data_IF_040061578625
#
_entry.id   IF_040061578625
#
_cell.length_a   1.000
_cell.length_b   1.000
_cell.length_c   1.000
_cell.angle_alpha   90.00
_cell.angle_beta   90.00
_cell.angle_gamma   90.00
#
_symmetry.space_group_name_H-M   'P 1'
#
loop_
_entity.id
_entity.type
_entity.pdbx_description
1 polymer ?
#
# COMPACT_ATOMS: atom_id res chain seq x y z
N UNK A 1 -2.35 -19.18 -5.83
CA UNK A 1 -1.86 -17.50 -4.80
C UNK A 1 -3.03 -17.08 -3.99
N UNK A 2 -3.86 -16.33 -4.95
CA UNK A 2 -5.11 -15.76 -4.05
C UNK A 2 -5.74 -16.69 -3.21
N UNK A 3 -6.23 -17.95 -3.07
CA UNK A 3 -6.41 -18.81 -2.10
C UNK A 3 -5.80 -19.07 -0.76
N UNK A 4 -4.68 -18.87 -0.72
CA UNK A 4 -4.07 -19.25 0.34
C UNK A 4 -4.14 -17.89 1.29
N UNK A 5 -4.23 -16.69 0.45
CA UNK A 5 -3.95 -15.49 0.89
C UNK A 5 -5.32 -14.91 1.77
N UNK A 6 -6.54 -15.74 1.22
CA UNK A 6 -7.69 -15.60 1.67
C UNK A 6 -7.80 -16.14 3.27
N UNK A 7 -7.49 -17.85 2.73
CA UNK A 7 -7.19 -18.49 4.06
C UNK A 7 -6.53 -17.77 5.01
N UNK A 8 -5.01 -17.11 4.96
CA UNK A 8 -4.45 -16.29 5.81
C UNK A 8 -5.33 -15.14 6.68
N UNK A 9 -6.12 -14.56 6.25
CA UNK A 9 -6.98 -13.69 6.18
C UNK A 9 -8.21 -14.16 7.33
N UNK A 10 -8.56 -15.13 6.82
CA UNK A 10 -9.62 -15.86 7.40
C UNK A 10 -9.35 -16.85 8.65
N UNK A 11 -8.13 -17.10 9.10
CA UNK A 11 -7.21 -17.29 9.73
C UNK A 11 -6.71 -16.48 11.13
N UNK A 12 -6.92 -15.31 10.60
CA UNK A 12 -5.95 -13.93 11.28
C UNK A 12 -4.52 -13.79 11.20
N UNK A 13 -3.76 -14.78 10.65
CA UNK A 13 -2.61 -14.93 10.39
C UNK A 13 -2.19 -13.49 9.85
N UNK A 14 -3.01 -13.32 9.10
CA UNK A 14 -2.63 -11.49 8.17
C UNK A 14 -4.09 -10.43 8.09
N UNK A 15 -4.15 -9.47 8.28
CA UNK A 15 -4.99 -8.36 8.22
C UNK A 15 -5.32 -8.27 6.29
N UNK A 16 -6.68 -8.26 5.64
CA UNK A 16 -7.28 -8.02 4.60
C UNK A 16 -6.25 -7.08 3.22
N UNK A 17 -5.96 -6.03 4.44
CA UNK A 17 -5.14 -4.29 4.24
C UNK A 17 -3.54 -4.78 3.82
N UNK A 18 -3.31 -5.82 4.34
CA UNK A 18 -2.20 -6.31 4.17
C UNK A 18 -1.41 -6.80 3.35
N UNK A 19 -2.62 -7.88 3.18
CA UNK A 19 -2.31 -9.02 1.96
C UNK A 19 -2.97 -8.35 0.75
N UNK A 20 -3.85 -7.67 0.45
CA UNK A 20 -3.89 -6.93 -0.39
C UNK A 20 -4.04 -5.87 -0.80
N UNK A 21 -3.56 -4.91 -0.10
CA UNK A 21 -3.45 -3.44 0.09
C UNK A 21 -2.91 -2.72 -0.98
N UNK A 22 -2.31 -3.17 -2.05
CA UNK A 22 -1.61 -3.01 -3.37
C UNK A 22 -2.83 -2.83 -4.32
N UNK A 23 -3.97 -3.56 -4.00
CA UNK A 23 -4.94 -3.63 -5.15
C UNK A 23 -5.68 -2.75 -4.44
N UNK A 24 -6.29 -1.98 -3.80
CA UNK A 24 -7.24 -1.71 -3.11
C UNK A 24 -7.41 0.15 -4.12
N UNK A 25 -8.23 0.13 -4.75
CA UNK A 25 -8.47 1.27 -5.11
C UNK A 25 -9.08 2.47 -4.07
N UNK A 26 -8.26 3.77 -4.78
CA UNK A 26 -8.40 4.71 -3.56
C UNK A 26 -9.60 6.07 -4.30
N UNK A 27 -9.91 7.01 -3.96
CA UNK A 27 -10.96 8.02 -3.85
C UNK A 27 -11.24 8.66 -5.59
N UNK A 28 -9.78 7.94 -5.91
CA UNK A 28 -9.37 9.08 -7.33
C UNK A 28 -9.11 8.19 -8.21
N UNK A 29 -9.53 6.56 -8.08
CA UNK A 29 -9.43 5.63 -8.93
C UNK A 29 -8.36 5.15 -9.41
N UNK A 30 -7.20 5.21 -8.86
CA UNK A 30 -6.10 4.60 -8.98
C UNK A 30 -5.89 3.58 -7.52
N UNK A 31 -5.09 2.52 -7.91
CA UNK A 31 -5.03 1.50 -6.70
C UNK A 31 -3.48 2.16 -5.91
N UNK A 32 -3.20 1.86 -4.43
CA UNK A 32 -2.02 2.04 -3.86
C UNK A 32 -0.94 1.21 -4.61
N UNK A 33 -1.03 0.23 -5.26
CA UNK A 33 0.23 0.40 -6.10
C UNK A 33 0.90 1.49 -6.95
N UNK A 34 -0.27 1.91 -7.53
CA UNK A 34 -0.13 3.04 -9.09
C UNK A 34 0.97 4.38 -7.92
N UNK A 35 -0.16 5.02 -6.87
CA UNK A 35 0.45 5.77 -5.77
C UNK A 35 1.91 5.88 -5.03
N UNK A 36 2.32 4.67 -4.91
CA UNK A 36 3.23 4.25 -4.04
C UNK A 36 4.58 3.64 -4.64
N UNK A 37 4.48 2.68 -5.83
CA UNK A 37 5.64 1.81 -6.50
C UNK A 37 6.45 2.76 -6.70
N UNK A 38 6.52 4.17 -7.53
CA UNK A 38 7.69 5.27 -7.57
C UNK A 38 8.19 5.83 -6.32
N UNK A 39 7.88 6.14 -5.29
CA UNK A 39 8.08 6.54 -3.83
C UNK A 39 8.99 5.90 -3.71
N UNK A 40 8.48 4.21 -3.66
CA UNK A 40 9.41 2.65 -2.76
C UNK A 40 10.18 2.42 -3.69
N UNK A 41 10.50 2.91 -5.03
CA UNK A 41 11.81 2.60 -5.77
C UNK A 41 12.98 3.90 -5.60
N UNK A 42 12.47 5.17 -5.71
CA UNK A 42 13.05 6.29 -4.73
C UNK A 42 13.75 5.83 -3.84
N UNK A 43 12.80 5.59 -2.31
CA UNK A 43 13.54 4.98 -1.19
C UNK A 43 14.53 4.19 -1.21
N UNK A 44 14.65 3.13 -2.07
CA UNK A 44 15.49 1.94 -2.29
C UNK A 44 16.72 2.94 -3.08
N UNK A 45 16.96 4.21 -3.87
CA UNK A 45 17.65 4.39 -4.36
C UNK A 45 18.66 4.95 -3.58
N UNK A 46 17.88 5.97 -2.70
CA UNK A 46 18.42 6.93 -2.29
C UNK A 46 18.67 6.50 -0.24
N UNK A 47 18.43 5.17 -0.08
CA UNK A 47 17.83 4.24 1.10
C UNK A 47 17.67 5.16 2.83
N UNK A 48 16.79 5.90 2.24
CA UNK A 48 15.81 6.98 3.24
C UNK A 48 14.40 6.54 2.25
N UNK A 49 13.86 6.33 3.43
CA UNK A 49 11.75 6.19 3.54
C UNK A 49 11.43 8.06 3.60
N UNK A 50 10.80 8.61 2.31
CA UNK A 50 10.64 10.12 2.62
C UNK A 50 9.43 10.21 3.57
N UNK A 51 9.36 11.18 4.19
CA UNK A 51 8.79 11.20 5.47
C UNK A 51 6.98 11.16 4.84
N UNK A 52 6.13 10.48 5.53
CA UNK A 52 4.77 10.47 5.37
C UNK A 52 4.01 11.21 5.61
N UNK A 53 4.47 12.80 5.74
CA UNK A 53 3.95 14.18 5.49
C UNK A 53 3.61 14.45 4.32
N UNK A 54 4.32 14.16 3.26
CA UNK A 54 4.22 14.38 2.08
C UNK A 54 2.36 13.84 1.60
N UNK A 55 1.62 12.65 2.30
CA UNK A 55 0.34 12.49 2.11
C UNK A 55 -0.16 13.21 2.96
N UNK A 56 0.11 14.42 3.37
CA UNK A 56 -1.12 15.50 4.51
C UNK A 56 -1.52 15.93 3.05
N UNK A 57 -2.60 15.33 3.35
CA UNK A 57 -4.30 16.29 1.96
C UNK A 57 -4.46 17.54 2.68
N UNK A 58 -4.32 18.85 2.13
CA UNK A 58 -4.49 20.41 2.39
C UNK A 58 -5.54 20.02 3.54
N UNK A 59 -5.31 20.57 4.72
CA UNK A 59 -6.28 21.01 5.35
C UNK A 59 -6.66 22.00 4.98
N UNK A 60 -8.77 22.05 4.32
CA UNK A 60 -9.28 22.91 4.14
C UNK A 60 -9.39 24.35 5.03
#
# INVERSE_FOLDING_TARGET
>A
MVKAKLEAVESGIAEFEQEFGMHIVLPDGRTVYEHTTGWIAQAYEVGTVPPLSALEAPRS
#
